data_IF_428292573137
#
_entry.id   IF_428292573137
#
_cell.length_a   1.000
_cell.length_b   1.000
_cell.length_c   1.000
_cell.angle_alpha   90.00
_cell.angle_beta   90.00
_cell.angle_gamma   90.00
#
_symmetry.space_group_name_H-M   'P 1'
#
loop_
_entity.id
_entity.type
_entity.pdbx_description
1 polymer ?
#
# COMPACT_ATOMS: atom_id res chain seq x y z
N UNK A 1 -13.51 6.00 -27.03
CA UNK A 1 -12.79 4.54 -27.26
C UNK A 1 -11.23 4.00 -26.67
N UNK A 2 -11.91 3.61 -25.74
CA UNK A 2 -10.92 2.32 -24.78
C UNK A 2 -9.45 2.57 -24.92
N UNK A 3 -8.82 2.43 -23.27
CA UNK A 3 -8.53 0.91 -23.56
C UNK A 3 -8.75 0.10 -22.52
N UNK A 4 -9.61 -1.35 -22.58
CA UNK A 4 -9.33 -2.11 -22.53
C UNK A 4 -8.19 -2.47 -21.29
N UNK A 5 -9.05 -2.81 -19.88
CA UNK A 5 -8.15 -3.67 -18.86
C UNK A 5 -8.57 -5.00 -19.35
N UNK A 6 -7.37 -5.60 -19.93
CA UNK A 6 -7.12 -6.95 -19.34
C UNK A 6 -5.47 -7.01 -20.83
N UNK A 7 -4.67 -7.53 -19.98
CA UNK A 7 -4.12 -8.83 -19.74
C UNK A 7 -2.15 -8.82 -19.84
N UNK A 8 -2.16 -8.80 -18.65
CA UNK A 8 -0.55 -9.31 -18.19
C UNK A 8 -0.42 -10.38 -17.07
N UNK A 9 0.62 -11.12 -17.44
CA UNK A 9 1.56 -12.09 -15.95
C UNK A 9 2.50 -11.02 -15.37
N UNK A 10 2.99 -11.05 -14.07
CA UNK A 10 3.90 -10.94 -13.44
C UNK A 10 4.30 -11.73 -12.58
N UNK A 11 5.49 -12.72 -12.33
CA UNK A 11 6.28 -13.10 -11.03
C UNK A 11 7.38 -12.88 -11.99
N UNK A 12 7.73 -11.62 -11.66
CA UNK A 12 8.91 -11.00 -11.74
C UNK A 12 9.61 -11.24 -13.64
N UNK A 13 9.09 -11.11 -14.41
CA UNK A 13 9.68 -11.56 -15.65
C UNK A 13 11.02 -10.21 -16.67
N UNK A 14 12.00 -9.95 -15.47
CA UNK A 14 13.50 -9.69 -15.86
C UNK A 14 14.03 -9.00 -14.75
N UNK A 15 14.40 -9.66 -13.57
CA UNK A 15 14.67 -8.61 -12.32
C UNK A 15 16.28 -8.24 -12.90
N UNK A 16 16.09 -6.82 -12.98
CA UNK A 16 17.37 -6.06 -12.52
C UNK A 16 17.71 -6.24 -11.30
N UNK A 17 18.98 -6.24 -11.04
CA UNK A 17 19.64 -6.21 -9.78
C UNK A 17 20.34 -4.87 -9.22
N UNK A 18 19.52 -3.97 -8.54
CA UNK A 18 19.84 -2.56 -8.22
C UNK A 18 20.65 -3.33 -7.13
N UNK A 19 21.94 -2.62 -7.30
CA UNK A 19 23.44 -2.85 -6.65
C UNK A 19 23.18 -2.10 -5.02
N UNK A 20 23.21 -2.51 -4.10
CA UNK A 20 22.93 -2.11 -2.35
C UNK A 20 23.91 -0.35 -2.21
N UNK A 21 23.23 0.05 -1.92
CA UNK A 21 23.89 1.57 -1.40
C UNK A 21 24.10 1.33 0.00
N UNK A 22 25.02 1.46 0.79
CA UNK A 22 25.30 1.96 2.13
C UNK A 22 24.41 3.16 2.83
N UNK A 23 23.28 3.15 3.65
CA UNK A 23 23.01 3.63 3.93
C UNK A 23 23.67 4.68 5.27
N UNK A 24 24.24 5.77 4.92
CA UNK A 24 25.11 6.24 5.89
C UNK A 24 24.06 7.78 6.23
N UNK A 25 23.37 7.63 7.34
CA UNK A 25 22.57 9.07 7.36
C UNK A 25 23.17 9.84 8.04
N UNK A 26 23.23 11.09 7.07
CA UNK A 26 23.61 12.56 7.19
C UNK A 26 22.23 13.48 7.66
N UNK A 27 22.81 14.76 8.65
CA UNK A 27 21.97 15.35 9.35
C UNK A 27 21.13 16.17 8.02
N UNK A 28 19.38 16.34 8.47
CA UNK A 28 18.20 16.71 7.76
C UNK A 28 19.03 18.12 6.66
N UNK A 29 18.96 17.60 5.60
CA UNK A 29 19.03 18.37 4.01
C UNK A 29 17.78 17.57 3.77
N UNK A 30 16.92 18.24 2.83
CA UNK A 30 16.19 18.40 1.75
C UNK A 30 16.42 17.33 0.93
N UNK A 31 16.11 15.53 1.24
CA UNK A 31 17.02 14.89 0.67
C UNK A 31 16.62 14.69 -0.63
N UNK A 32 15.86 15.36 -1.51
CA UNK A 32 16.05 15.46 -3.26
C UNK A 32 15.60 16.49 -3.55
N UNK A 33 16.19 16.99 -4.53
CA UNK A 33 15.24 18.24 -5.05
C UNK A 33 14.58 17.58 -6.16
N UNK A 34 14.73 16.52 -6.62
CA UNK A 34 13.63 16.05 -7.82
C UNK A 34 12.64 14.70 -7.19
N UNK A 35 11.14 14.96 -7.38
CA UNK A 35 10.65 13.51 -6.92
C UNK A 35 11.24 12.53 -7.62
N UNK A 36 10.67 11.41 -6.31
CA UNK A 36 11.57 9.69 -6.85
C UNK A 36 9.91 9.18 -7.56
N UNK A 37 10.28 8.68 -8.86
CA UNK A 37 9.36 8.06 -9.41
C UNK A 37 9.01 6.41 -8.79
N UNK A 38 7.93 5.99 -8.50
CA UNK A 38 7.75 4.45 -7.70
C UNK A 38 6.81 4.03 -9.09
N UNK A 39 7.29 3.26 -9.48
CA UNK A 39 6.23 1.96 -10.20
C UNK A 39 5.33 1.43 -9.48
N UNK A 40 3.77 1.70 -9.76
CA UNK A 40 2.68 0.75 -8.49
C UNK A 40 2.25 -0.03 -9.85
N UNK A 41 1.90 -1.33 -9.00
CA UNK A 41 1.09 -2.26 -10.07
C UNK A 41 0.11 -2.73 -8.41
N UNK A 42 -1.40 -2.33 -9.17
CA UNK A 42 -2.81 -2.84 -8.26
C UNK A 42 -3.06 -4.56 -8.97
N UNK A 43 -2.99 -4.96 -7.68
CA UNK A 43 -3.94 -6.47 -8.27
C UNK A 43 -5.01 -6.33 -7.02
N UNK A 44 -6.57 -6.93 -7.92
CA UNK A 44 -7.79 -6.99 -7.87
C UNK A 44 -7.67 -8.08 -7.47
N UNK A 45 -8.16 -8.66 -6.15
CA UNK A 45 -8.57 -10.21 -5.90
C UNK A 45 -9.90 -10.46 -5.52
N UNK A 46 -11.01 -11.23 -5.83
CA UNK A 46 -12.68 -11.36 -5.52
C UNK A 46 -12.74 -12.95 -5.74
N UNK A 47 -13.85 -12.72 -4.50
CA UNK A 47 -14.85 -14.35 -5.13
C UNK A 47 -15.88 -14.06 -6.56
N UNK A 48 -16.02 -15.26 -6.52
CA UNK A 48 -17.29 -14.86 -8.09
C UNK A 48 -18.37 -13.82 -7.41
N UNK A 49 -19.04 -13.71 -5.94
CA UNK A 49 -19.96 -13.29 -6.01
C UNK A 49 -19.64 -11.39 -5.37
N UNK A 50 -18.32 -11.03 -5.68
CA UNK A 50 -18.07 -9.83 -5.67
C UNK A 50 -16.77 -8.99 -6.83
N UNK A 51 -16.69 -9.81 -8.29
CA UNK A 51 -16.02 -9.90 -8.95
C UNK A 51 -16.22 -8.52 -9.63
N UNK A 52 -17.22 -8.01 -9.66
CA UNK A 52 -17.36 -6.46 -10.67
C UNK A 52 -17.38 -5.57 -9.34
N UNK A 53 -17.28 -5.18 -7.93
CA UNK A 53 -17.30 -4.84 -7.37
C UNK A 53 -16.64 -3.88 -7.15
N UNK A 54 -15.20 -4.04 -7.66
CA UNK A 54 -13.98 -3.17 -7.61
C UNK A 54 -13.91 -2.57 -9.45
N UNK A 55 -14.58 -1.70 -9.62
CA UNK A 55 -14.47 -1.43 -11.01
C UNK A 55 -13.57 -1.05 -11.33
N UNK A 56 -13.08 -0.49 -12.61
CA UNK A 56 -12.04 0.41 -12.90
C UNK A 56 -12.25 1.67 -12.66
N UNK A 57 -13.10 2.27 -12.85
CA UNK A 57 -13.65 3.57 -11.58
C UNK A 57 -13.61 3.68 -10.43
N UNK A 58 -13.25 2.58 -9.78
CA UNK A 58 -12.85 2.21 -8.09
C UNK A 58 -11.34 2.43 -8.00
N UNK A 59 -11.02 1.70 -9.22
CA UNK A 59 -9.29 1.27 -9.21
C UNK A 59 -8.65 2.77 -9.58
N UNK A 60 -8.89 3.70 -10.31
CA UNK A 60 -8.66 4.81 -10.73
C UNK A 60 -8.79 6.14 -9.38
N UNK A 61 -10.11 6.16 -8.74
CA UNK A 61 -10.30 6.89 -8.18
C UNK A 61 -9.32 6.39 -6.97
N UNK A 62 -9.03 5.40 -6.09
CA UNK A 62 -7.73 4.62 -5.40
C UNK A 62 -6.82 5.21 -5.50
N UNK A 63 -6.18 4.87 -6.65
CA UNK A 63 -5.17 5.32 -7.23
C UNK A 63 -4.95 7.08 -7.48
N UNK A 64 -5.68 7.62 -7.46
CA UNK A 64 -5.83 9.17 -7.21
C UNK A 64 -5.61 9.77 -5.99
N UNK A 65 -5.76 9.36 -4.92
CA UNK A 65 -5.74 9.64 -3.38
C UNK A 65 -4.27 9.41 -3.36
N UNK A 66 -3.97 8.01 -3.49
CA UNK A 66 -2.36 7.70 -3.30
C UNK A 66 -1.40 8.80 -4.07
N UNK A 67 -1.71 8.79 -5.58
CA UNK A 67 -0.79 9.79 -6.49
C UNK A 67 -1.06 11.16 -5.44
N UNK A 68 -1.71 11.91 -5.42
CA UNK A 68 -2.23 13.08 -5.18
C UNK A 68 -1.57 13.16 -3.67
N UNK A 69 -1.98 12.07 -2.60
CA UNK A 69 -0.86 12.46 -1.19
C UNK A 69 0.44 12.32 -1.24
N UNK A 70 0.98 11.73 -2.06
CA UNK A 70 2.34 10.91 -1.94
C UNK A 70 3.28 12.37 -2.84
N UNK A 71 2.81 12.45 -3.59
CA UNK A 71 2.92 13.75 -5.17
C UNK A 71 3.61 14.96 -3.71
N UNK A 72 2.84 15.37 -3.28
CA UNK A 72 3.63 16.65 -2.57
C UNK A 72 4.79 16.42 -1.08
N UNK A 73 4.48 14.67 -0.98
CA UNK A 73 5.96 14.48 -0.04
C UNK A 73 6.94 14.06 -0.99
N UNK A 74 6.78 14.31 -2.18
CA UNK A 74 7.98 13.90 -3.55
C UNK A 74 8.13 12.70 -3.89
N UNK A 75 6.87 11.79 -4.07
CA UNK A 75 7.25 10.68 -4.46
C UNK A 75 6.05 10.44 -5.98
N UNK A 76 6.89 10.27 -6.79
CA UNK A 76 5.88 10.10 -7.98
C UNK A 76 5.09 9.02 -8.52
N UNK A 77 3.65 8.85 -8.09
CA UNK A 77 3.76 7.27 -8.23
C UNK A 77 2.76 7.29 -9.81
N UNK A 78 3.43 5.97 -10.50
CA UNK A 78 2.91 6.13 -11.81
C UNK A 78 1.91 4.24 -11.52
N UNK A 79 0.69 4.28 -11.87
CA UNK A 79 0.10 3.16 -11.98
C UNK A 79 0.63 2.18 -13.57
N UNK A 80 1.51 1.27 -13.26
CA UNK A 80 1.48 0.49 -14.04
C UNK A 80 0.56 -0.27 -15.15
N UNK A 81 -0.42 -1.07 -14.00
CA UNK A 81 -0.59 -1.84 -14.44
C UNK A 81 -1.65 -2.84 -13.17
N UNK A 82 -2.90 -3.19 -13.84
CA UNK A 82 -3.90 -3.33 -12.83
C UNK A 82 -4.46 -4.91 -13.19
N UNK A 83 -3.86 -6.45 -12.72
CA UNK A 83 -3.96 -7.32 -12.72
C UNK A 83 -5.47 -7.72 -11.79
N UNK A 84 -6.29 -8.68 -12.50
CA UNK A 84 -7.32 -9.25 -11.67
C UNK A 84 -7.81 -10.71 -11.64
N UNK A 85 -7.87 -11.08 -10.43
CA UNK A 85 -8.64 -12.74 -10.08
C UNK A 85 -9.62 -12.98 -9.78
N UNK A 86 -10.33 -14.03 -9.99
CA UNK A 86 -11.13 -14.73 -8.82
C UNK A 86 -11.06 -15.92 -8.57
N UNK A 87 -10.34 -16.19 -7.38
CA UNK A 87 -9.48 -17.02 -6.53
C UNK A 87 -9.49 -16.53 -4.78
N UNK A 88 -9.66 -17.99 -4.29
CA UNK A 88 -9.22 -18.02 -2.69
C UNK A 88 -8.37 -18.07 -2.87
N UNK A 89 -7.18 -18.32 -3.28
CA UNK A 89 -5.38 -18.86 -3.32
C UNK A 89 -4.55 -18.07 -3.18
N UNK A 90 -4.61 -17.06 -1.96
CA UNK A 90 -4.08 -15.25 -1.79
C UNK A 90 -2.50 -15.65 -2.02
N UNK A 91 -1.86 -16.41 -1.33
CA UNK A 91 -0.27 -16.58 -1.20
C UNK A 91 -0.02 -16.95 -2.14
N UNK A 92 -0.21 -18.40 -3.00
CA UNK A 92 0.16 -18.55 -3.86
C UNK A 92 -0.02 -17.44 -5.25
N UNK A 93 -1.09 -16.65 -5.30
CA UNK A 93 -1.37 -15.27 -6.25
C UNK A 93 -0.39 -14.35 -5.70
N UNK A 94 -0.10 -13.79 -4.43
CA UNK A 94 0.96 -12.52 -4.66
C UNK A 94 2.31 -13.13 -5.42
N UNK A 95 2.79 -14.05 -5.10
CA UNK A 95 3.73 -14.83 -5.76
C UNK A 95 3.77 -14.61 -7.29
N UNK A 96 2.88 -15.49 -8.01
CA UNK A 96 2.13 -15.47 -8.95
C UNK A 96 2.33 -14.05 -9.76
N UNK A 97 1.64 -13.13 -9.30
CA UNK A 97 1.24 -12.10 -9.56
C UNK A 97 2.16 -10.57 -9.48
N UNK A 98 2.94 -10.79 -8.34
CA UNK A 98 3.90 -9.69 -8.34
C UNK A 98 4.89 -9.35 -9.48
N UNK A 99 4.92 -7.85 -9.37
CA UNK A 99 6.10 -7.04 -10.32
C UNK A 99 6.90 -6.14 -10.31
N UNK A 100 7.74 -6.30 -11.30
CA UNK A 100 9.20 -5.18 -10.91
C UNK A 100 10.17 -5.27 -10.05
N UNK A 101 10.35 -4.56 -9.66
CA UNK A 101 11.92 -4.69 -8.78
C UNK A 101 11.27 -4.64 -7.03
N UNK A 102 12.43 -4.70 -6.48
CA UNK A 102 12.14 -4.22 -4.83
C UNK A 102 11.52 -2.76 -4.51
N UNK A 103 11.95 -1.73 -5.84
CA UNK A 103 11.67 -0.31 -5.65
C UNK A 103 10.34 -0.40 -6.71
N UNK A 104 9.76 -0.95 -6.91
CA UNK A 104 8.43 -1.53 -7.16
C UNK A 104 7.10 -1.70 -6.33
N UNK A 105 6.06 -1.03 -6.00
CA UNK A 105 5.18 -0.78 -5.16
C UNK A 105 4.09 -1.76 -5.63
N UNK A 106 3.49 -3.18 -5.13
CA UNK A 106 2.47 -3.78 -5.22
C UNK A 106 1.36 -3.58 -4.41
N UNK A 107 0.45 -2.97 -5.01
CA UNK A 107 -1.18 -3.05 -3.64
C UNK A 107 -1.78 -4.24 -4.10
N UNK A 108 -2.26 -4.93 -3.53
CA UNK A 108 -3.19 -5.73 -3.72
C UNK A 108 -4.57 -6.08 -2.68
N UNK A 109 -5.29 -5.52 -3.31
CA UNK A 109 -7.01 -5.17 -2.95
C UNK A 109 -8.32 -6.61 -3.02
N UNK A 110 -8.52 -6.61 -1.94
CA UNK A 110 -9.30 -8.02 -1.82
C UNK A 110 -10.73 -7.42 -1.45
N UNK A 111 -11.47 -7.70 -2.32
CA UNK A 111 -13.56 -7.65 -2.33
C UNK A 111 -13.88 -7.93 -0.87
N UNK A 112 -13.16 -8.99 -0.26
CA UNK A 112 -14.07 -10.22 0.68
C UNK A 112 -13.34 -10.03 2.36
N UNK A 113 -12.24 -9.75 2.26
CA UNK A 113 -11.21 -9.32 4.18
C UNK A 113 -12.40 -8.87 4.95
N UNK A 114 -11.96 -9.77 6.07
CA UNK A 114 -12.96 -9.21 7.00
C UNK A 114 -13.39 -7.92 7.15
N UNK A 115 -14.41 -7.34 8.12
CA UNK A 115 -14.54 -5.97 7.80
C UNK A 115 -13.93 -5.25 9.45
N UNK A 116 -13.08 -6.53 9.75
CA UNK A 116 -12.30 -5.86 10.82
C UNK A 116 -10.79 -5.42 10.50
N UNK A 117 -10.56 -5.63 9.29
CA UNK A 117 -9.41 -5.61 8.89
C UNK A 117 -9.01 -4.89 7.95
N UNK A 118 -8.23 -3.46 7.59
CA UNK A 118 -8.24 -2.69 6.91
C UNK A 118 -7.12 -2.47 6.02
N UNK A 119 -6.03 -3.16 6.62
CA UNK A 119 -4.93 -3.99 5.41
C UNK A 119 -3.76 -3.94 6.40
N UNK A 120 -2.69 -3.96 5.54
CA UNK A 120 -1.47 -4.13 5.75
C UNK A 120 -0.16 -4.16 5.21
N UNK A 121 0.93 -3.20 5.20
CA UNK A 121 2.48 -3.30 4.48
C UNK A 121 3.36 -4.04 5.09
N UNK A 122 4.24 -4.69 4.36
CA UNK A 122 5.75 -4.96 4.98
C UNK A 122 6.53 -3.57 5.25
N UNK A 123 6.97 -3.05 6.14
CA UNK A 123 8.14 -2.54 6.45
C UNK A 123 9.30 -2.73 5.46
N UNK A 124 10.25 -1.74 4.90
CA UNK A 124 11.22 -1.75 4.10
C UNK A 124 12.31 -2.85 5.14
N UNK A 125 12.70 -3.95 4.18
CA UNK A 125 13.25 -4.91 5.07
C UNK A 125 15.04 -4.79 3.35
N UNK A 126 15.69 -6.08 3.85
CA UNK A 126 16.82 -6.65 2.87
C UNK A 126 15.88 -7.94 2.13
N UNK A 127 15.18 -7.00 1.39
CA UNK A 127 14.50 -8.41 0.42
C UNK A 127 15.55 -8.71 -1.24
N UNK A 128 16.04 -9.60 -1.04
CA UNK A 128 16.98 -10.34 -2.54
C UNK A 128 15.51 -10.78 -3.59
N UNK A 129 15.59 -10.45 -5.05
CA UNK A 129 15.10 -10.83 -5.77
C UNK A 129 15.18 -12.30 -5.73
N UNK A 130 13.68 -13.78 -5.49
CA UNK A 130 13.61 -14.66 -5.62
C UNK A 130 13.82 -15.58 -4.15
N UNK A 131 13.28 -14.55 -3.00
CA UNK A 131 13.61 -15.16 -1.44
C UNK A 131 11.72 -14.46 -0.98
N UNK A 132 11.11 -15.32 -0.50
CA UNK A 132 9.88 -15.27 0.01
C UNK A 132 9.66 -13.42 0.71
N UNK A 133 10.97 -12.81 1.26
CA UNK A 133 10.35 -11.46 1.75
C UNK A 133 10.66 -10.68 0.55
N UNK A 134 11.01 -11.12 -0.57
CA UNK A 134 10.46 -10.33 -2.02
C UNK A 134 9.33 -10.39 -2.15
N UNK A 135 9.02 -11.80 -2.47
CA UNK A 135 7.67 -12.11 -3.06
C UNK A 135 6.38 -11.72 -2.35
N UNK A 136 6.69 -11.64 -0.71
CA UNK A 136 5.57 -10.88 0.38
C UNK A 136 5.50 -9.54 0.19
N UNK A 137 6.51 -9.04 -0.05
CA UNK A 137 7.02 -7.32 -0.09
C UNK A 137 5.74 -6.82 -1.03
N UNK A 138 4.90 -5.35 -0.46
CA UNK A 138 4.34 -5.09 -0.84
C UNK A 138 2.98 -4.79 0.52
N UNK A 139 1.92 -4.20 -0.25
CA UNK A 139 0.65 -3.99 0.71
C UNK A 139 -0.56 -4.96 0.49
N UNK A 140 -1.33 -5.64 1.56
CA UNK A 140 -2.60 -5.64 1.18
C UNK A 140 -3.71 -5.15 1.75
N UNK A 141 -4.87 -4.67 1.53
CA UNK A 141 -6.09 -3.95 1.43
C UNK A 141 -7.05 -4.44 1.34
N UNK A 142 -8.26 -4.06 2.33
CA UNK A 142 -9.76 -4.43 2.48
C UNK A 142 -10.38 -3.97 1.13
N UNK A 143 -10.84 -4.38 0.60
CA UNK A 143 -11.40 -3.36 -0.55
C UNK A 143 -12.93 -2.69 -0.29
N UNK A 144 -13.30 -2.85 0.77
CA UNK A 144 -14.58 -2.01 1.61
C UNK A 144 -13.79 -1.02 2.00
N UNK A 145 -12.40 -0.01 1.94
CA UNK A 145 -11.86 1.00 2.26
C UNK A 145 -11.14 1.54 1.16
N UNK A 146 -12.32 1.02 0.10
CA UNK A 146 -11.34 1.60 -1.62
C UNK A 146 -11.91 2.60 -1.21
N UNK A 147 -11.57 3.84 -1.89
CA UNK A 147 -12.05 4.87 -2.15
C UNK A 147 -13.40 4.78 -3.05
N UNK A 148 -14.17 5.77 -3.12
CA UNK A 148 -15.51 5.35 -3.83
C UNK A 148 -16.53 3.88 -3.63
N UNK A 149 -16.11 2.77 -2.48
CA UNK A 149 -16.73 1.97 -2.15
C UNK A 149 -17.57 2.12 -0.59
N UNK A 150 -17.91 1.57 -0.17
CA UNK A 150 -17.91 1.54 1.11
C UNK A 150 -18.36 -0.08 1.81
N UNK A 151 -18.60 -0.49 2.96
CA UNK A 151 -18.69 -1.65 3.83
C UNK A 151 -19.29 -2.35 3.05
N UNK A 152 -19.19 -3.72 2.55
CA UNK A 152 -20.02 -5.18 2.51
C UNK A 152 -21.79 -4.66 2.97
N UNK A 153 -21.11 -5.12 4.58
CA UNK A 153 -22.21 -4.95 5.48
C UNK A 153 -22.15 -3.97 6.01
N UNK A 154 -23.33 -3.06 6.43
CA UNK A 154 -23.46 -2.25 7.15
C UNK A 154 -22.37 -1.57 8.38
N UNK A 155 -21.79 -3.03 9.06
CA UNK A 155 -21.16 -3.02 10.35
C UNK A 155 -19.87 -2.75 10.15
N UNK A 156 -19.39 -2.66 8.92
CA UNK A 156 -17.98 -2.03 9.02
C UNK A 156 -17.33 -1.08 9.90
N UNK A 157 -16.49 -1.08 10.56
CA UNK A 157 -16.02 -0.11 12.01
C UNK A 157 -15.69 1.09 11.66
N UNK A 158 -16.87 1.60 11.11
CA UNK A 158 -16.31 3.42 10.54
C UNK A 158 -15.11 3.51 9.83
N UNK A 159 -14.59 2.30 9.19
CA UNK A 159 -13.66 2.52 8.16
C UNK A 159 -13.70 3.26 7.21
N UNK A 160 -13.39 4.77 7.11
CA UNK A 160 -13.38 5.26 5.75
C UNK A 160 -13.15 4.83 4.43
N UNK A 161 -14.17 5.04 3.86
CA UNK A 161 -13.75 4.39 2.33
C UNK A 161 -13.42 5.56 1.18
N UNK A 162 -12.72 6.46 1.93
CA UNK A 162 -12.03 7.42 0.90
C UNK A 162 -10.51 7.11 0.76
N UNK A 163 -10.20 5.44 0.81
CA UNK A 163 -9.09 5.21 -0.11
C UNK A 163 -7.98 5.66 1.33
N UNK A 164 -8.00 6.31 2.42
CA UNK A 164 -7.17 6.78 3.23
C UNK A 164 -6.17 5.42 4.07
N UNK A 165 -6.71 4.08 4.14
CA UNK A 165 -6.13 2.81 4.48
C UNK A 165 -5.27 2.53 3.67
N UNK A 166 -5.61 2.60 2.31
CA UNK A 166 -4.40 2.42 0.98
C UNK A 166 -3.14 3.37 1.32
N UNK A 167 -3.16 4.67 1.67
CA UNK A 167 -2.43 5.49 1.53
C UNK A 167 -1.49 5.42 3.28
N UNK A 168 -2.27 5.03 4.68
CA UNK A 168 -1.45 4.83 5.69
C UNK A 168 -0.55 3.33 5.86
N UNK A 169 -0.87 2.50 4.67
CA UNK A 169 -0.40 1.45 4.75
C UNK A 169 0.81 1.63 3.53
N UNK A 170 0.70 2.14 2.69
CA UNK A 170 1.84 2.44 1.80
C UNK A 170 2.67 3.19 2.71
N UNK A 171 2.84 4.30 3.55
CA UNK A 171 3.29 4.57 4.73
C UNK A 171 4.30 4.33 5.50
N UNK A 172 3.60 2.78 5.97
CA UNK A 172 4.38 1.56 6.34
C UNK A 172 5.24 0.90 5.07
N UNK A 173 5.04 0.91 4.41
CA UNK A 173 5.90 0.24 3.40
C UNK A 173 7.17 1.20 2.68
N UNK A 174 6.67 2.48 2.77
CA UNK A 174 8.11 3.76 2.71
C UNK A 174 8.92 3.92 4.32
N UNK A 175 8.42 2.90 5.28
CA UNK A 175 8.99 3.02 6.59
C UNK A 175 8.69 4.02 7.55
N UNK A 176 7.66 4.88 7.17
CA UNK A 176 6.86 5.15 8.42
C UNK A 176 5.82 4.20 9.36
N UNK A 177 5.90 4.15 10.83
CA UNK A 177 5.97 3.77 11.57
C UNK A 177 4.47 4.18 12.27
N UNK A 178 3.20 3.33 12.70
CA UNK A 178 2.33 4.27 13.71
C UNK A 178 3.03 5.56 14.82
N UNK A 179 2.06 6.23 14.50
CA UNK A 179 2.35 7.28 15.35
C UNK A 179 2.07 7.08 16.76
N UNK A 180 2.21 6.48 17.09
CA UNK A 180 1.83 5.48 18.90
C UNK A 180 2.56 3.89 18.58
N UNK A 181 4.08 3.81 18.08
CA UNK A 181 4.64 2.95 18.23
C UNK A 181 5.58 2.85 19.22
N UNK A 182 5.83 3.56 20.11
CA UNK A 182 6.20 3.96 21.54
C UNK A 182 6.35 2.14 21.97
N UNK A 183 7.09 2.34 22.61
CA UNK A 183 7.40 0.75 23.73
C UNK A 183 6.75 1.28 25.33
N UNK A 184 6.79 2.68 25.61
CA UNK A 184 5.84 2.90 27.07
C UNK A 184 4.98 3.77 26.35
N UNK A 185 4.25 4.67 27.15
CA UNK A 185 2.98 6.23 27.13
C UNK A 185 3.80 6.97 27.27
N UNK A 186 3.84 7.57 25.33
CA UNK A 186 4.23 9.22 24.91
C UNK A 186 6.01 8.90 25.51
N UNK A 187 6.52 7.96 25.01
CA UNK A 187 7.84 7.60 25.17
C UNK A 187 9.07 8.96 24.37
N UNK A 188 10.19 9.34 24.78
CA UNK A 188 10.69 10.35 23.39
C UNK A 188 11.07 9.69 22.26
N UNK A 189 11.07 8.50 21.93
CA UNK A 189 11.63 7.73 20.51
C UNK A 189 10.10 7.95 19.72
N UNK A 190 9.15 7.45 20.14
CA UNK A 190 7.63 7.04 19.67
C UNK A 190 7.53 6.05 18.13
N UNK A 191 7.76 6.99 17.21
CA UNK A 191 7.61 6.79 15.87
C UNK A 191 8.84 7.01 14.80
N UNK A 192 10.26 7.18 15.83
CA UNK A 192 11.42 7.78 15.35
C UNK A 192 11.21 9.13 14.85
N UNK A 193 10.12 9.99 14.63
CA UNK A 193 10.43 11.08 13.62
C UNK A 193 9.53 12.80 14.81
N UNK A 194 10.96 13.09 14.85
CA UNK A 194 11.27 14.68 15.68
C UNK A 194 10.06 15.48 16.01
N UNK A 195 9.07 15.89 14.17
CA UNK A 195 7.99 16.33 14.35
C UNK A 195 6.95 15.25 14.31
N UNK A 196 6.68 14.44 14.75
CA UNK A 196 5.13 13.83 15.45
C UNK A 196 5.38 14.08 16.54
N UNK A 197 4.57 14.64 17.73
CA UNK A 197 3.91 14.76 19.03
C UNK A 197 3.92 12.98 19.10
N UNK A 198 4.37 12.32 20.55
CA UNK A 198 3.98 11.50 21.26
C UNK A 198 2.88 11.49 21.25
N UNK A 199 2.38 10.11 20.78
CA UNK A 199 1.05 9.34 21.13
C UNK A 199 0.80 8.46 21.73
N UNK A 200 -0.10 8.68 23.02
CA UNK A 200 -0.11 6.76 23.53
C UNK A 200 -0.66 6.15 22.51
N UNK A 201 -1.81 6.21 22.41
CA UNK A 201 -2.89 5.18 21.29
C UNK A 201 -3.10 5.69 20.09
N UNK A 202 -3.70 5.46 19.32
CA UNK A 202 -4.76 5.48 18.25
C UNK A 202 -5.66 6.12 18.00
N UNK A 203 -5.84 6.86 17.63
CA UNK A 203 -7.20 7.92 17.77
C UNK A 203 -8.37 7.13 16.79
N UNK A 204 -9.62 7.45 16.78
CA UNK A 204 -10.80 6.59 15.91
C UNK A 204 -11.22 7.99 16.19
N UNK A 205 -12.16 7.60 14.74
CA UNK A 205 -12.78 8.50 14.20
C UNK A 205 -12.72 9.95 14.28
N UNK A 206 -13.35 11.10 14.04
CA UNK A 206 -12.80 12.33 13.92
C UNK A 206 -12.46 13.82 15.37
N UNK A 207 -11.73 13.19 16.31
CA UNK A 207 -11.08 13.74 17.64
C UNK A 207 -11.56 15.04 17.42
N UNK A 208 -11.98 16.19 18.26
CA UNK A 208 -11.73 17.39 18.10
C UNK A 208 -10.62 17.58 19.31
N UNK A 209 -9.56 18.04 18.88
CA UNK A 209 -7.98 18.16 19.39
C UNK A 209 -8.26 19.79 20.04
#
# INVERSE_FOLDING_TARGET
MSPTLAQFKCANANAAVERRRTIVHPAYFKRRVAPKPVDVYFHVTSTEAHKDRVADTVVVAQFKVLQSTYQRHGFELNLVNVSRTVDDAYISWRRATRCGGYNALNVYFFSDLNEFVGGQCNMPTNATAGTDAFYQDGCWINGDTIQGLGPKSGNGMGMSSEGHIAVHEVGHWLGLLHTFEGVDLCDEVNDGIADTPAIATPSWGCPIV
#
